data_IF_895842192439
#
_entry.id   IF_895842192439
#
_cell.length_a   1.000
_cell.length_b   1.000
_cell.length_c   1.000
_cell.angle_alpha   90.00
_cell.angle_beta   90.00
_cell.angle_gamma   90.00
#
_symmetry.space_group_name_H-M   'P 1'
#
loop_
_entity.id
_entity.type
_entity.pdbx_description
1 polymer ?
#
# COMPACT_ATOMS: atom_id res chain seq x y z
N UNK A 1 1.61 -15.94 10.16
CA UNK A 1 1.86 -16.49 8.27
C UNK A 1 3.32 -16.25 7.94
N UNK A 2 3.93 -16.71 6.97
CA UNK A 2 5.48 -15.84 6.72
C UNK A 2 5.49 -15.53 5.00
N UNK A 3 4.99 -14.47 5.20
CA UNK A 3 5.00 -13.43 4.13
C UNK A 3 6.22 -13.47 2.97
N UNK A 4 7.51 -13.92 3.36
CA UNK A 4 8.63 -13.50 2.40
C UNK A 4 9.33 -15.28 2.39
N UNK A 5 9.89 -16.11 1.45
CA UNK A 5 10.43 -16.56 1.18
C UNK A 5 11.86 -16.22 1.89
N UNK A 6 13.09 -18.01 2.60
CA UNK A 6 14.06 -17.66 3.36
C UNK A 6 14.62 -16.94 1.83
N UNK A 7 14.63 -17.35 0.60
CA UNK A 7 15.62 -17.22 -0.28
C UNK A 7 14.72 -15.33 -0.84
N UNK A 8 13.85 -14.79 -0.63
CA UNK A 8 13.42 -13.67 -1.42
C UNK A 8 14.15 -12.62 0.14
N UNK A 9 13.49 -13.11 1.28
CA UNK A 9 14.75 -12.53 2.35
C UNK A 9 16.51 -12.30 2.46
N UNK A 10 17.09 -13.74 2.42
CA UNK A 10 17.97 -13.52 1.32
C UNK A 10 18.59 -12.71 0.25
N UNK A 11 18.08 -12.51 -0.39
CA UNK A 11 17.46 -11.21 -1.54
C UNK A 11 17.64 -9.88 -0.84
N UNK A 12 16.81 -9.80 -0.08
CA UNK A 12 16.29 -8.42 0.27
C UNK A 12 17.82 -7.80 1.35
N UNK A 13 18.55 -8.82 2.02
CA UNK A 13 19.45 -8.65 3.13
C UNK A 13 20.35 -8.21 1.73
N UNK A 14 20.83 -8.43 0.65
CA UNK A 14 21.75 -8.51 0.00
C UNK A 14 21.23 -7.02 -0.48
N UNK A 15 20.76 -6.65 -0.89
CA UNK A 15 20.68 -5.80 -2.01
C UNK A 15 19.82 -4.42 -1.12
N UNK A 16 19.22 -4.55 0.04
CA UNK A 16 18.64 -3.41 0.78
C UNK A 16 19.95 -2.76 1.15
N UNK A 17 19.91 -1.15 1.35
CA UNK A 17 19.53 -0.20 0.67
C UNK A 17 19.67 0.07 -0.81
N UNK A 18 20.71 -0.20 -1.13
CA UNK A 18 21.30 -0.24 -2.45
C UNK A 18 20.76 -0.19 -3.33
N UNK A 19 20.21 -1.09 -3.78
CA UNK A 19 19.63 -1.53 -5.19
C UNK A 19 18.67 -2.37 -5.25
N UNK A 20 16.82 -1.02 -5.83
CA UNK A 20 15.78 -1.49 -5.98
C UNK A 20 16.01 -3.22 -6.35
N UNK A 21 15.04 -3.91 -6.31
CA UNK A 21 14.64 -5.27 -6.21
C UNK A 21 13.54 -5.59 -6.19
N UNK A 22 13.11 -7.05 -6.73
CA UNK A 22 11.28 -7.37 -6.77
C UNK A 22 11.24 -9.01 -5.18
N UNK A 23 10.56 -8.76 -4.58
CA UNK A 23 10.51 -9.26 -3.85
C UNK A 23 9.26 -10.44 -4.06
N UNK A 24 9.01 -11.49 -3.78
CA UNK A 24 8.00 -12.13 -3.86
C UNK A 24 6.95 -12.54 -2.48
N UNK A 25 5.52 -12.30 -1.99
CA UNK A 25 5.12 -12.06 -0.81
C UNK A 25 3.68 -13.22 -1.55
N UNK A 26 3.79 -13.49 0.30
CA UNK A 26 1.90 -14.59 0.17
C UNK A 26 0.55 -13.97 0.32
N UNK A 27 0.65 -11.92 0.19
CA UNK A 27 -0.08 -11.63 0.44
C UNK A 27 -1.53 -11.71 -0.48
N UNK A 28 -1.83 -11.75 -1.48
CA UNK A 28 -2.52 -12.16 -2.66
C UNK A 28 -3.71 -12.79 -2.30
N UNK A 29 -4.05 -13.28 -1.08
CA UNK A 29 -5.06 -13.96 -0.78
C UNK A 29 -5.32 -13.38 1.07
N UNK A 30 -4.70 -12.61 1.16
CA UNK A 30 -5.21 -12.21 3.13
C UNK A 30 -6.22 -11.51 2.85
N UNK A 31 -7.15 -11.81 4.39
CA UNK A 31 -8.44 -11.46 4.15
C UNK A 31 -9.26 -10.25 4.50
N UNK A 32 -7.50 -9.83 5.29
CA UNK A 32 -7.40 -8.05 5.24
C UNK A 32 -7.28 -7.69 4.09
N UNK A 33 -7.12 -7.35 2.74
CA UNK A 33 -6.75 -7.30 1.62
C UNK A 33 -7.43 -7.37 0.35
N UNK A 34 -8.89 -7.72 0.91
CA UNK A 34 -9.82 -8.48 0.17
C UNK A 34 -10.84 -7.54 -0.24
N UNK A 35 -11.11 -7.09 -0.99
CA UNK A 35 -12.17 -5.99 -1.71
C UNK A 35 -13.15 -5.21 -0.45
N UNK A 36 -13.79 -6.09 -0.04
CA UNK A 36 -15.19 -6.03 0.55
C UNK A 36 -13.50 -5.34 2.43
N UNK A 37 -12.93 -6.09 3.06
CA UNK A 37 -11.77 -5.95 4.02
C UNK A 37 -11.52 -4.29 3.74
N UNK A 38 -11.05 -4.06 2.43
CA UNK A 38 -10.50 -2.83 2.03
C UNK A 38 -11.40 -1.11 2.30
N UNK A 39 -12.77 -1.70 1.71
CA UNK A 39 -13.80 -0.90 1.98
C UNK A 39 -14.56 -1.28 3.18
N UNK A 40 -13.91 -1.47 3.91
CA UNK A 40 -14.85 -1.28 5.48
C UNK A 40 -13.45 -0.18 6.12
N UNK A 41 -12.10 -1.01 5.79
CA UNK A 41 -10.89 0.13 6.45
C UNK A 41 -11.26 1.53 5.74
N UNK A 42 -11.83 1.86 4.65
CA UNK A 42 -11.52 3.27 4.52
C UNK A 42 -12.87 3.56 5.03
N UNK A 43 -14.00 2.99 5.47
CA UNK A 43 -14.85 3.37 6.41
C UNK A 43 -14.95 3.62 7.65
N UNK A 44 -13.74 3.00 8.10
CA UNK A 44 -13.25 3.30 9.53
C UNK A 44 -12.19 4.18 9.99
N UNK A 45 -11.34 4.26 8.62
CA UNK A 45 -10.09 5.11 8.48
C UNK A 45 -10.91 6.95 9.14
N UNK A 46 -9.77 7.87 9.14
CA UNK A 46 -10.26 9.26 9.92
C UNK A 46 -10.35 9.98 8.20
N UNK A 47 -11.26 11.06 8.11
CA UNK A 47 -10.97 11.42 6.09
C UNK A 47 -9.87 11.89 5.74
N UNK A 48 -8.98 12.32 6.70
CA UNK A 48 -7.48 12.88 6.74
C UNK A 48 -6.70 12.08 5.94
N UNK A 49 -7.37 10.63 6.26
CA UNK A 49 -6.12 9.23 6.17
C UNK A 49 -6.84 8.97 4.35
N UNK A 50 -7.86 9.45 4.09
CA UNK A 50 -8.50 8.82 3.19
C UNK A 50 -8.40 9.97 1.87
N UNK A 51 -8.22 9.33 0.64
CA UNK A 51 -8.00 9.99 -0.89
C UNK A 51 -8.61 9.52 -1.70
N UNK A 52 -9.60 9.53 -2.26
CA UNK A 52 -10.24 8.96 -3.75
C UNK A 52 -10.62 9.74 -4.49
N UNK A 53 -10.59 9.58 -5.78
CA UNK A 53 -11.05 10.33 -6.96
C UNK A 53 -10.84 9.62 -8.51
N UNK A 54 -11.49 10.41 -9.52
CA UNK A 54 -11.55 9.66 -10.46
C UNK A 54 -9.49 9.04 -10.94
N UNK A 55 -9.67 8.22 -12.39
CA UNK A 55 -8.48 7.47 -12.34
C UNK A 55 -8.09 7.78 -13.81
N UNK A 56 -9.17 9.48 -14.26
CA UNK A 56 -9.07 9.56 -15.65
C UNK A 56 -7.96 10.72 -16.25
N UNK A 57 -7.21 11.47 -15.25
CA UNK A 57 -6.16 12.34 -15.32
C UNK A 57 -5.07 11.93 -16.27
N UNK A 58 -5.02 12.49 -17.44
CA UNK A 58 -3.58 12.17 -18.61
C UNK A 58 -2.02 12.79 -17.68
N UNK A 59 -1.36 11.83 -18.13
CA UNK A 59 -0.02 11.73 -17.25
C UNK A 59 0.93 13.45 -17.23
N UNK A 60 1.01 13.74 -16.18
CA UNK A 60 1.74 15.14 -16.37
C UNK A 60 0.63 16.03 -15.88
N UNK A 61 -0.61 15.99 -16.06
CA UNK A 61 -1.49 17.29 -15.46
C UNK A 61 -1.62 17.15 -13.60
N UNK A 62 -0.99 18.63 -13.25
CA UNK A 62 -1.11 18.93 -12.17
C UNK A 62 -2.96 19.45 -11.41
N UNK A 63 -3.84 19.24 -12.56
CA UNK A 63 -5.18 19.52 -12.05
C UNK A 63 -5.72 18.61 -11.05
N UNK A 64 -6.16 19.25 -9.93
CA UNK A 64 -6.94 18.35 -9.32
C UNK A 64 -8.02 16.57 -10.13
N UNK A 65 -8.23 15.65 -9.45
CA UNK A 65 -8.95 14.45 -9.97
C UNK A 65 -10.29 15.10 -9.58
N UNK A 66 -11.29 14.75 -10.68
CA UNK A 66 -12.71 15.31 -10.08
C UNK A 66 -13.45 13.73 -9.31
N UNK A 67 -14.38 14.02 -8.09
CA UNK A 67 -14.78 13.16 -7.33
C UNK A 67 -15.67 12.69 -8.01
N UNK A 68 -15.67 11.13 -7.59
CA UNK A 68 -15.90 10.28 -8.37
C UNK A 68 -17.94 9.83 -8.16
N UNK A 69 -18.29 10.85 -6.93
CA UNK A 69 -19.86 11.06 -7.17
C UNK A 69 -20.53 9.65 -6.07
N UNK A 70 -19.19 8.58 -5.55
CA UNK A 70 -19.70 7.66 -4.49
C UNK A 70 -18.98 8.11 -3.21
N UNK A 71 -19.50 7.61 -2.51
CA UNK A 71 -18.91 7.00 -1.19
C UNK A 71 -17.47 6.17 -1.18
N UNK A 72 -16.22 6.31 -0.75
CA UNK A 72 -15.69 5.68 -0.21
C UNK A 72 -15.21 4.38 -0.60
N UNK A 73 -16.34 3.60 0.29
CA UNK A 73 -16.68 2.33 0.35
C UNK A 73 -17.15 1.47 -0.81
N UNK A 74 -18.01 2.44 -1.52
CA UNK A 74 -18.77 2.44 -3.32
C UNK A 74 -17.44 2.52 -3.87
N UNK A 75 -16.97 3.33 -4.04
CA UNK A 75 -15.81 3.25 -4.97
C UNK A 75 -14.88 2.14 -5.26
N UNK A 76 -14.36 1.40 -4.11
CA UNK A 76 -13.37 0.62 -3.49
C UNK A 76 -14.35 -0.88 -4.37
N UNK A 77 -15.56 -1.13 -3.75
CA UNK A 77 -16.56 -2.51 -4.09
C UNK A 77 -16.24 -2.31 -5.13
N UNK A 78 -16.66 -1.08 -6.30
CA UNK A 78 -16.94 -0.95 -7.66
C UNK A 78 -15.57 -0.49 -8.65
N UNK A 79 -14.35 -0.84 -7.52
CA UNK A 79 -13.26 -0.37 -8.22
C UNK A 79 -13.09 -0.83 -9.65
N UNK A 80 -13.77 -1.96 -10.14
CA UNK A 80 -13.17 -2.44 -11.47
C UNK A 80 -14.03 -1.65 -12.51
N UNK A 81 -14.97 -1.09 -12.17
CA UNK A 81 -15.66 -0.08 -13.43
C UNK A 81 -15.91 0.76 -12.88
N UNK A 82 -15.52 1.76 -11.65
CA UNK A 82 -15.55 3.41 -10.93
C UNK A 82 -14.55 3.48 -12.00
N UNK A 83 -13.50 4.12 -12.62
CA UNK A 83 -12.64 4.36 -13.67
C UNK A 83 -11.93 5.47 -12.21
N UNK A 84 -11.63 4.53 -10.90
CA UNK A 84 -11.31 5.66 -9.92
C UNK A 84 -9.86 5.05 -9.36
N UNK A 85 -9.55 5.94 -8.51
CA UNK A 85 -8.70 5.34 -7.31
C UNK A 85 -8.64 5.65 -5.95
N UNK A 86 -8.22 5.07 -5.05
CA UNK A 86 -8.32 5.15 -3.63
C UNK A 86 -7.02 5.07 -3.11
N UNK A 87 -6.30 5.83 -2.12
CA UNK A 87 -5.56 5.52 -1.35
C UNK A 87 -5.76 5.69 0.53
N UNK A 88 -5.63 4.68 1.11
CA UNK A 88 -5.80 4.57 2.45
C UNK A 88 -4.83 4.62 2.99
N UNK A 89 -4.22 5.58 3.82
CA UNK A 89 -3.03 6.19 4.63
C UNK A 89 -3.16 5.84 6.05
N UNK A 90 -1.74 5.31 6.57
CA UNK A 90 -1.59 5.36 8.01
C UNK A 90 -2.63 4.35 8.48
N UNK A 91 -2.65 3.06 7.96
CA UNK A 91 -3.83 1.59 7.84
C UNK A 91 -3.19 1.38 9.61
N UNK A 92 -2.23 1.39 9.90
CA UNK A 92 -1.83 0.89 11.21
C UNK A 92 -2.71 1.64 12.38
N UNK A 93 -3.46 3.19 12.08
CA UNK A 93 -4.52 3.05 12.77
C UNK A 93 -5.70 2.48 13.45
N UNK A 94 -5.27 1.15 12.67
CA UNK A 94 -7.16 0.28 12.80
C UNK A 94 -5.89 -1.16 13.40
N UNK A 95 -6.34 -1.92 14.57
CA UNK A 95 -5.68 -2.76 15.14
C UNK A 95 -5.46 -3.67 14.35
N UNK A 96 -6.24 -4.09 13.27
CA UNK A 96 -5.64 -5.68 12.79
C UNK A 96 -4.40 -5.28 11.57
N UNK A 97 -4.64 -3.89 10.75
CA UNK A 97 -3.63 -3.59 9.95
C UNK A 97 -2.46 -3.33 10.72
N UNK A 98 -2.74 -3.02 11.92
CA UNK A 98 -1.28 -2.53 12.65
C UNK A 98 -0.53 -3.99 13.11
N UNK A 99 -1.79 -4.95 13.08
CA UNK A 99 -0.45 -6.57 13.37
C UNK A 99 -0.02 -6.57 12.41
N UNK A 100 -1.19 -6.65 10.67
CA UNK A 100 -0.19 -7.23 9.81
C UNK A 100 0.99 -6.72 9.41
N UNK A 101 0.92 -4.90 9.38
CA UNK A 101 2.05 -4.52 9.48
C UNK A 101 3.22 -4.67 9.66
N UNK A 102 2.76 -4.84 11.46
CA UNK A 102 4.08 -5.49 12.16
C UNK A 102 5.23 -6.47 12.09
N UNK A 103 3.77 -8.07 11.97
CA UNK A 103 4.50 -8.99 11.22
C UNK A 103 5.24 -9.15 10.22
N UNK A 104 4.76 -8.26 9.32
CA UNK A 104 5.46 -8.40 7.94
C UNK A 104 6.76 -7.47 7.71
N UNK A 105 6.67 -6.53 8.64
CA UNK A 105 8.06 -6.01 8.74
C UNK A 105 8.89 -6.74 9.79
N UNK A 106 8.46 -7.18 10.63
CA UNK A 106 9.53 -8.27 11.79
C UNK A 106 10.11 -9.29 10.55
N UNK A 107 9.67 -10.03 9.51
CA UNK A 107 10.45 -10.84 8.85
C UNK A 107 11.81 -10.26 7.97
N UNK A 108 11.72 -8.98 8.49
CA UNK A 108 12.66 -8.39 7.09
C UNK A 108 13.59 -7.31 8.02
N UNK A 109 13.16 -6.93 9.48
CA UNK A 109 13.46 -6.28 10.45
C UNK A 109 15.15 -6.71 10.94
N UNK A 110 15.64 -8.01 10.83
CA UNK A 110 17.15 -7.81 11.28
C UNK A 110 17.91 -7.30 10.41
N UNK A 111 17.56 -7.32 8.35
CA UNK A 111 18.83 -6.83 7.60
C UNK A 111 18.29 -5.39 7.58
N UNK A 112 17.04 -4.79 7.95
CA UNK A 112 17.44 -3.56 8.08
C UNK A 112 18.13 -3.22 9.40
N UNK A 113 17.61 -3.22 10.27
CA UNK A 113 18.65 -2.84 11.24
C UNK A 113 20.12 -3.03 11.59
N UNK A 114 20.61 -4.68 10.45
CA UNK A 114 21.70 -4.23 10.66
C UNK A 114 22.70 -3.22 9.06
N UNK A 115 21.84 -2.83 8.55
CA UNK A 115 22.04 -1.72 7.88
C UNK A 115 22.65 -0.45 7.89
N UNK A 116 20.85 0.02 8.29
CA UNK A 116 20.45 1.25 8.61
C UNK A 116 20.25 1.56 9.97
N UNK A 117 20.44 0.73 11.07
CA UNK A 117 19.82 0.71 12.09
C UNK A 117 18.58 0.80 12.18
N UNK A 118 17.67 1.36 13.52
CA UNK A 118 16.51 1.00 13.89
C UNK A 118 15.23 1.56 12.84
N UNK A 119 14.47 1.14 12.55
CA UNK A 119 13.30 1.57 12.16
C UNK A 119 12.35 2.77 13.29
N UNK A 120 12.11 4.00 12.24
CA UNK A 120 11.90 4.89 13.77
C UNK A 120 10.11 5.21 12.90
N UNK A 121 10.02 5.11 12.03
CA UNK A 121 8.55 5.34 11.86
C UNK A 121 7.67 4.79 10.71
N UNK A 122 7.12 3.74 10.89
CA UNK A 122 6.25 2.74 10.06
C UNK A 122 5.27 3.16 9.81
N UNK A 123 4.90 3.07 8.28
CA UNK A 123 3.59 3.60 7.82
C UNK A 123 3.28 2.67 7.16
N UNK A 124 1.73 2.15 6.58
CA UNK A 124 1.72 1.25 5.91
C UNK A 124 -0.16 2.33 5.25
N UNK A 125 0.08 2.01 4.16
CA UNK A 125 -0.51 2.42 2.55
C UNK A 125 -0.98 1.64 1.69
N UNK A 126 -2.62 1.66 1.58
CA UNK A 126 -2.68 0.98 0.43
C UNK A 126 -3.47 1.61 -0.35
N UNK A 127 -3.22 0.99 -1.49
CA UNK A 127 -3.35 2.24 -2.49
C UNK A 127 -4.44 0.96 -3.83
N UNK A 128 -5.89 1.25 -3.96
CA UNK A 128 -6.72 0.73 -5.19
C UNK A 128 -7.04 1.17 -6.36
N UNK A 129 -6.73 0.57 -7.11
CA UNK A 129 -6.56 1.14 -8.60
C UNK A 129 -7.69 0.61 -9.65
N UNK A 130 -8.40 1.31 -10.12
CA UNK A 130 -9.46 0.79 -11.68
C UNK A 130 -8.26 0.26 -12.89
N UNK A 131 -8.92 -0.73 -13.46
CA UNK A 131 -8.05 -1.34 -14.20
C UNK A 131 -7.64 -0.23 -15.57
N UNK A 132 -6.49 -0.12 -16.02
CA UNK A 132 -5.73 0.83 -16.88
C UNK A 132 -6.05 2.14 -16.15
N UNK A 133 -5.55 2.45 -15.00
CA UNK A 133 -5.62 3.71 -14.00
C UNK A 133 -4.29 3.85 -14.24
N UNK A 134 -3.54 5.10 -14.48
CA UNK A 134 -2.21 5.47 -14.00
C UNK A 134 -1.97 6.28 -12.92
N UNK A 135 -0.46 5.79 -12.44
CA UNK A 135 -0.07 6.54 -11.12
C UNK A 135 1.05 7.49 -11.82
N UNK A 136 0.87 8.93 -11.49
CA UNK A 136 2.08 9.80 -12.31
C UNK A 136 3.32 9.44 -11.66
N UNK A 137 4.31 9.81 -12.20
CA UNK A 137 5.62 9.86 -12.19
C UNK A 137 6.10 10.10 -10.74
N UNK A 138 6.93 10.23 -9.10
CA UNK A 138 7.05 11.05 -8.51
C UNK A 138 7.81 9.59 -7.86
N UNK A 139 8.62 11.02 -6.52
CA UNK A 139 9.53 9.79 -5.81
C UNK A 139 9.02 10.54 -4.28
N UNK A 140 9.18 8.97 -3.26
CA UNK A 140 8.97 8.87 -1.87
C UNK A 140 10.45 9.46 -1.35
N UNK A 141 10.58 9.91 -0.78
CA UNK A 141 12.00 10.12 0.58
C UNK A 141 12.33 9.29 1.17
N UNK A 142 10.98 8.20 1.71
CA UNK A 142 10.99 7.06 2.20
C UNK A 142 11.80 5.97 1.49
N UNK A 143 12.31 4.94 2.64
CA UNK A 143 12.79 3.55 2.28
C UNK A 143 11.34 2.69 2.19
N UNK A 144 10.31 2.32 0.31
CA UNK A 144 9.50 2.03 0.75
C UNK A 144 9.58 0.40 -0.22
N UNK A 145 8.34 -0.31 0.53
CA UNK A 145 8.37 -1.76 -0.44
C UNK A 145 7.12 -1.63 -0.69
N UNK A 146 6.91 -1.98 -1.77
CA UNK A 146 5.67 -1.86 -2.54
C UNK A 146 5.36 -3.54 -2.70
N UNK A 147 3.82 -4.08 -2.05
CA UNK A 147 3.58 -4.95 -2.30
C UNK A 147 2.12 -5.31 -3.52
N UNK A 148 1.86 -5.84 -4.38
CA UNK A 148 1.29 -6.10 -5.83
C UNK A 148 1.08 -7.52 -5.60
#
# INVERSE_FOLDING_TARGET
MTVFSSEDRALFAAMYPEVPHKLHHRLGRHPLLEIDALAALAEALPAASIEYNKADLPIGITEKPEASGLSVGETIRRIEESGSWAALKNIEQVPEYAALLADLLAEIQPQIEAKTGRMMKTQGFVFITSPGGVTPYHFDPEHNILLQ
#
